data_IF_350663161561
#
_entry.id   IF_350663161561
#
_cell.length_a   1.000
_cell.length_b   1.000
_cell.length_c   1.000
_cell.angle_alpha   90.00
_cell.angle_beta   90.00
_cell.angle_gamma   90.00
#
_symmetry.space_group_name_H-M   'P 1'
#
loop_
_entity.id
_entity.type
_entity.pdbx_description
1 polymer ?
#
# COMPACT_ATOMS: atom_id res chain seq x y z
N UNK A 1 2.40 6.05 -16.95
CA UNK A 1 1.53 5.72 -16.03
C UNK A 1 0.83 4.76 -17.24
N UNK A 2 1.01 2.98 -16.35
CA UNK A 2 0.98 1.69 -17.26
C UNK A 2 0.23 1.32 -18.16
N UNK A 3 -1.14 2.34 -18.08
CA UNK A 3 -2.22 2.10 -19.40
C UNK A 3 -1.35 3.09 -20.53
N UNK A 4 -0.21 4.24 -20.50
CA UNK A 4 0.08 5.30 -21.74
C UNK A 4 1.50 4.54 -21.79
N UNK A 5 1.92 3.64 -21.04
CA UNK A 5 3.22 3.71 -21.28
C UNK A 5 3.24 1.99 -22.12
N UNK A 6 2.16 1.33 -21.61
CA UNK A 6 2.09 -0.26 -22.23
C UNK A 6 0.49 -0.80 -22.75
N UNK A 7 -0.61 0.02 -22.77
CA UNK A 7 -1.56 0.00 -23.18
C UNK A 7 -2.81 -0.76 -22.58
N UNK A 8 -2.06 -1.48 -20.80
CA UNK A 8 -3.01 -2.40 -20.56
C UNK A 8 -4.33 -1.26 -19.43
N UNK A 9 -5.21 -1.33 -20.08
CA UNK A 9 -6.59 -0.49 -19.55
C UNK A 9 -6.49 -0.63 -18.25
N UNK A 10 -6.78 0.46 -17.08
CA UNK A 10 -7.18 0.69 -15.90
C UNK A 10 -7.98 -0.90 -15.25
N UNK A 11 -9.35 -0.76 -16.37
CA UNK A 11 -10.17 -1.62 -15.86
C UNK A 11 -9.60 -3.55 -16.00
N UNK A 12 -8.87 -3.45 -16.88
CA UNK A 12 -7.94 -5.12 -17.27
C UNK A 12 -6.75 -5.21 -15.59
N UNK A 13 -6.41 -4.15 -15.50
CA UNK A 13 -5.13 -4.56 -14.55
C UNK A 13 -5.96 -4.52 -13.27
N UNK A 14 -5.29 -5.72 -12.50
CA UNK A 14 -5.04 -5.91 -10.77
C UNK A 14 -3.94 -6.43 -10.60
N UNK A 15 -3.98 -5.31 -9.51
CA UNK A 15 -2.48 -5.23 -8.76
C UNK A 15 -2.43 -5.93 -7.51
N UNK A 16 -1.55 -6.82 -7.07
CA UNK A 16 -1.38 -7.77 -5.75
C UNK A 16 0.28 -7.18 -5.83
N UNK A 17 -0.07 -6.42 -3.98
CA UNK A 17 0.87 -5.76 -3.22
C UNK A 17 1.33 -6.65 -2.25
N UNK A 18 1.93 -6.93 -1.48
CA UNK A 18 2.41 -7.69 0.08
C UNK A 18 1.25 -9.04 -0.09
N UNK A 19 0.78 -9.85 -0.95
CA UNK A 19 0.40 -10.97 -1.13
C UNK A 19 -1.33 -10.87 -1.20
N UNK A 20 -1.51 -9.17 -1.39
CA UNK A 20 -3.33 -8.70 -1.26
C UNK A 20 -3.17 -8.21 -2.63
N UNK A 21 -4.73 -8.16 -2.95
CA UNK A 21 -5.60 -7.65 -3.99
C UNK A 21 -6.04 -6.37 -3.50
N UNK A 22 -5.33 -5.15 -4.52
CA UNK A 22 -4.95 -3.68 -3.95
C UNK A 22 -6.47 -3.35 -4.70
N UNK A 23 -7.14 -2.38 -4.07
CA UNK A 23 -8.26 -1.43 -4.41
C UNK A 23 -7.53 -0.25 -4.34
N UNK A 24 -8.23 0.94 -5.08
CA UNK A 24 -8.36 2.41 -5.72
C UNK A 24 -8.07 3.24 -4.04
N UNK A 25 -9.21 2.84 -3.85
CA UNK A 25 -9.38 3.70 -2.11
C UNK A 25 -8.05 4.14 -0.83
N UNK A 26 -6.99 2.92 -1.58
CA UNK A 26 -5.71 2.64 -0.13
C UNK A 26 -4.65 3.12 -1.01
N UNK A 27 -4.17 3.69 0.09
CA UNK A 27 -2.59 4.25 -0.36
C UNK A 27 -1.67 2.72 -0.26
N UNK A 28 -0.87 3.00 -1.57
CA UNK A 28 0.13 1.49 -1.45
C UNK A 28 1.12 1.91 -0.38
N UNK A 29 1.56 2.54 0.52
CA UNK A 29 2.11 2.10 1.89
C UNK A 29 1.65 1.26 2.51
N UNK A 30 -0.20 1.05 2.53
CA UNK A 30 -0.86 0.27 3.44
C UNK A 30 -0.53 -1.20 3.10
N UNK A 31 -0.41 -1.64 1.97
CA UNK A 31 0.07 -2.62 1.02
C UNK A 31 1.56 -2.52 1.60
N UNK A 32 2.55 -1.87 1.93
CA UNK A 32 3.68 -2.91 1.96
C UNK A 32 5.08 -1.37 1.15
N UNK A 33 4.40 -1.03 0.26
CA UNK A 33 5.38 0.02 -0.55
C UNK A 33 6.18 0.78 0.30
N UNK A 34 7.01 1.09 0.97
CA UNK A 34 7.82 1.77 1.77
C UNK A 34 9.17 2.37 0.97
N UNK A 35 9.80 1.63 0.40
CA UNK A 35 11.27 2.09 -0.10
C UNK A 35 11.23 1.63 -1.80
N UNK A 36 11.90 2.08 -2.39
CA UNK A 36 12.86 1.70 -3.50
C UNK A 36 12.98 -0.10 -3.26
N UNK A 37 13.14 -0.60 -4.63
CA UNK A 37 13.25 -2.54 -4.41
C UNK A 37 11.99 -2.77 -3.92
N UNK A 38 10.53 -2.37 -3.35
CA UNK A 38 9.81 -2.85 -2.89
C UNK A 38 8.70 -3.71 -3.95
N UNK A 39 8.39 -4.56 -4.28
CA UNK A 39 7.92 -5.04 -5.29
C UNK A 39 5.86 -5.23 -5.40
N UNK A 40 5.66 -4.91 -6.81
CA UNK A 40 4.24 -5.04 -6.84
C UNK A 40 4.44 -6.00 -8.04
N UNK A 41 3.15 -6.85 -7.99
CA UNK A 41 2.85 -7.79 -9.32
C UNK A 41 1.71 -6.91 -9.63
N UNK A 42 1.49 -7.16 -11.10
CA UNK A 42 0.03 -6.90 -12.06
C UNK A 42 -0.23 -8.22 -12.65
N UNK A 43 -1.39 -8.61 -12.36
CA UNK A 43 -2.12 -9.46 -13.40
C UNK A 43 -3.31 -8.74 -14.22
N UNK A 44 -3.37 -9.55 -15.24
CA UNK A 44 -3.98 -8.81 -16.36
C UNK A 44 -5.42 -10.04 -16.25
N UNK A 45 -6.68 -9.30 -16.46
CA UNK A 45 -7.59 -9.85 -16.84
C UNK A 45 -8.06 -9.75 -18.59
N UNK A 46 -8.78 -10.50 -18.86
CA UNK A 46 -9.39 -10.52 -20.47
C UNK A 46 -10.30 -9.13 -20.41
N UNK A 47 -10.21 -8.28 -21.74
CA UNK A 47 -11.07 -7.39 -21.84
C UNK A 47 -12.98 -7.97 -21.61
N UNK A 48 -12.82 -9.04 -21.99
CA UNK A 48 -14.35 -9.80 -21.78
C UNK A 48 -14.65 -9.54 -20.19
N UNK A 49 -13.81 -10.11 -19.56
CA UNK A 49 -13.88 -10.42 -17.76
C UNK A 49 -13.50 -8.97 -17.17
N UNK A 50 -13.15 -7.95 -17.54
CA UNK A 50 -13.28 -6.54 -16.75
C UNK A 50 -14.16 -5.44 -17.85
N UNK A 51 -15.34 -6.15 -18.58
CA UNK A 51 -16.03 -5.41 -19.18
C UNK A 51 -15.66 -4.29 -20.00
N UNK A 52 -14.38 -4.67 -20.82
CA UNK A 52 -14.00 -3.45 -21.43
C UNK A 52 -13.97 -3.24 -23.37
N UNK A 53 -15.20 -2.62 -23.44
CA UNK A 53 -15.29 -2.25 -25.11
C UNK A 53 -14.02 -1.72 -25.64
N UNK A 54 -14.02 -2.14 -27.38
CA UNK A 54 -13.22 -1.24 -27.90
C UNK A 54 -13.27 0.05 -28.05
N UNK A 55 -14.85 0.18 -28.27
CA UNK A 55 -14.83 1.56 -28.15
C UNK A 55 -14.24 2.49 -26.87
N UNK A 56 -14.63 2.03 -25.86
CA UNK A 56 -14.21 2.61 -24.80
C UNK A 56 -12.91 2.99 -24.31
N UNK A 57 -11.81 1.68 -24.72
CA UNK A 57 -10.57 1.94 -25.24
C UNK A 57 -9.76 2.70 -25.98
N UNK A 58 -10.72 2.92 -27.03
CA UNK A 58 -10.38 3.63 -28.00
C UNK A 58 -10.30 5.39 -27.35
N UNK A 59 -11.64 5.38 -26.92
CA UNK A 59 -11.87 6.77 -26.31
C UNK A 59 -10.97 7.41 -25.50
N UNK A 60 -10.84 6.65 -24.24
CA UNK A 60 -9.83 6.85 -23.21
C UNK A 60 -8.27 6.78 -23.88
N UNK A 61 -8.22 5.87 -24.76
CA UNK A 61 -6.58 6.21 -25.05
C UNK A 61 -6.86 7.65 -25.78
N UNK A 62 -7.12 7.96 -26.80
CA UNK A 62 -7.33 9.42 -27.36
C UNK A 62 -7.62 10.54 -26.18
N UNK A 63 -8.05 10.66 -25.36
CA UNK A 63 -8.53 10.89 -24.03
C UNK A 63 -6.82 11.50 -23.57
N UNK A 64 -5.71 10.34 -23.24
CA UNK A 64 -4.84 10.30 -22.78
C UNK A 64 -3.85 10.94 -23.56
N UNK A 65 -3.63 10.42 -25.21
CA UNK A 65 -2.70 11.36 -25.92
C UNK A 65 -3.21 13.08 -25.84
N UNK A 66 -4.47 13.15 -26.41
CA UNK A 66 -4.35 14.79 -26.35
C UNK A 66 -4.26 15.67 -24.94
N UNK A 67 -4.22 15.54 -23.80
CA UNK A 67 -3.89 15.50 -22.75
C UNK A 67 -2.39 15.51 -22.53
N UNK A 68 -1.46 15.03 -23.25
CA UNK A 68 -0.10 15.20 -23.54
C UNK A 68 0.18 16.29 -24.08
N UNK A 69 -0.57 16.71 -25.03
CA UNK A 69 -0.36 17.29 -26.34
C UNK A 69 -0.35 19.53 -25.41
N UNK A 70 -1.76 19.42 -25.05
CA UNK A 70 -2.04 20.80 -24.28
C UNK A 70 -1.08 21.00 -23.04
N UNK A 71 0.06 21.65 -23.17
CA UNK A 71 0.95 22.33 -22.89
C UNK A 71 1.10 23.81 -23.73
N UNK A 72 0.59 24.50 -22.53
CA UNK A 72 1.03 25.97 -23.03
C UNK A 72 1.86 26.50 -23.11
N UNK A 73 2.71 26.92 -24.18
CA UNK A 73 3.62 28.22 -23.80
C UNK A 73 3.19 29.49 -23.02
N UNK A 74 4.11 29.29 -21.91
CA UNK A 74 4.88 30.98 -21.87
C UNK A 74 5.35 31.00 -20.58
N UNK A 75 6.49 31.68 -20.18
CA UNK A 75 7.43 31.58 -19.22
C UNK A 75 7.17 31.46 -17.91
N UNK A 76 8.47 31.10 -16.90
CA UNK A 76 8.61 31.22 -16.00
C UNK A 76 8.52 30.13 -14.87
N UNK A 77 9.28 29.01 -14.81
CA UNK A 77 9.95 28.62 -13.57
C UNK A 77 9.31 27.94 -12.50
N UNK A 78 8.96 26.78 -12.82
CA UNK A 78 9.28 25.73 -11.36
C UNK A 78 9.12 24.34 -11.91
N UNK A 79 10.73 24.08 -11.43
CA UNK A 79 11.53 22.51 -11.58
C UNK A 79 10.42 21.86 -11.20
N UNK A 80 9.80 20.78 -11.73
CA UNK A 80 9.26 19.50 -11.24
C UNK A 80 10.21 18.52 -10.93
N UNK A 81 10.29 18.27 -9.67
CA UNK A 81 11.26 17.69 -8.61
C UNK A 81 10.58 16.38 -9.01
N UNK A 82 11.04 15.24 -10.03
CA UNK A 82 10.70 14.33 -10.19
C UNK A 82 11.46 13.16 -11.25
N UNK A 83 12.42 13.68 -11.92
CA UNK A 83 12.59 12.45 -13.20
C UNK A 83 14.40 12.38 -12.79
N UNK A 84 14.27 11.04 -12.11
CA UNK A 84 15.84 10.35 -11.76
C UNK A 84 15.86 9.57 -12.88
N UNK A 85 16.56 9.84 -13.98
CA UNK A 85 17.46 9.32 -14.72
C UNK A 85 18.61 9.87 -15.09
N UNK A 86 19.70 9.35 -14.62
CA UNK A 86 20.68 9.99 -14.82
C UNK A 86 21.64 10.36 -16.41
N UNK A 87 21.38 11.45 -16.29
CA UNK A 87 22.93 12.37 -17.23
C UNK A 87 23.90 12.37 -17.29
N UNK A 88 25.14 11.90 -18.57
CA UNK A 88 26.47 11.78 -18.24
C UNK A 88 26.83 13.18 -18.07
N UNK A 89 28.28 13.38 -17.43
CA UNK A 89 29.08 14.61 -17.13
C UNK A 89 29.82 14.85 -18.71
N UNK A 90 29.77 16.24 -18.62
CA UNK A 90 31.66 16.42 -17.83
C UNK A 90 31.72 17.84 -17.51
N UNK A 91 32.53 18.21 -16.46
CA UNK A 91 33.43 19.50 -16.08
C UNK A 91 33.64 20.68 -16.71
N UNK A 92 33.15 21.95 -15.74
CA UNK A 92 34.57 22.49 -15.11
C UNK A 92 34.73 22.84 -14.06
N UNK A 93 35.82 23.49 -13.70
CA UNK A 93 35.89 24.53 -12.01
C UNK A 93 36.13 26.05 -12.12
N UNK A 94 36.06 26.30 -10.99
CA UNK A 94 36.63 27.15 -10.11
C UNK A 94 35.66 27.87 -8.96
N UNK A 95 36.09 27.74 -7.88
CA UNK A 95 37.10 28.25 -7.05
C UNK A 95 36.02 29.21 -5.90
N UNK A 96 35.84 29.06 -4.65
CA UNK A 96 36.60 29.37 -3.64
C UNK A 96 35.96 30.85 -2.68
N UNK A 97 36.01 30.30 -1.47
CA UNK A 97 35.78 31.60 -0.65
C UNK A 97 34.47 31.77 0.38
N UNK A 98 34.22 31.48 2.08
CA UNK A 98 34.97 31.90 2.97
C UNK A 98 33.92 31.37 4.13
N UNK A 99 34.09 30.89 4.80
CA UNK A 99 34.66 31.10 6.71
C UNK A 99 33.77 31.65 7.77
N UNK A 100 33.48 31.17 9.15
CA UNK A 100 33.10 31.72 10.04
C UNK A 100 31.62 31.57 10.43
N UNK A 101 31.22 30.97 11.38
CA UNK A 101 32.04 30.52 13.03
C UNK A 101 31.77 31.35 14.42
N UNK A 102 31.14 30.31 15.17
CA UNK A 102 30.95 30.45 16.48
C UNK A 102 29.56 31.02 16.94
N UNK A 103 29.05 31.10 18.05
CA UNK A 103 28.95 29.97 19.51
C UNK A 103 27.66 30.25 20.63
N UNK A 104 27.46 29.92 21.21
CA UNK A 104 26.86 29.98 22.80
C UNK A 104 25.72 29.15 23.05
N UNK A 105 25.74 28.02 24.09
CA UNK A 105 25.88 27.86 25.00
C UNK A 105 24.21 27.75 25.94
N UNK A 106 23.71 26.41 25.94
CA UNK A 106 23.41 26.02 27.34
C UNK A 106 22.07 26.28 28.19
N UNK A 107 21.20 25.47 28.27
CA UNK A 107 20.56 25.31 29.92
C UNK A 107 20.29 23.87 29.23
N UNK A 108 20.16 23.28 31.22
CA UNK A 108 20.04 21.85 30.95
C UNK A 108 19.13 21.65 32.45
N UNK A 109 18.78 20.57 33.10
CA UNK A 109 17.88 20.10 32.66
C UNK A 109 16.58 19.92 33.74
N UNK A 110 15.80 18.82 33.76
CA UNK A 110 16.00 17.15 34.71
C UNK A 110 15.05 15.88 34.20
N UNK A 111 16.14 15.09 34.02
CA UNK A 111 16.38 13.35 34.27
C UNK A 111 14.57 13.12 34.53
N UNK A 112 14.49 11.96 33.77
CA UNK A 112 14.30 10.55 34.62
C UNK A 112 12.57 10.01 34.72
N UNK A 113 11.79 9.60 33.33
CA UNK A 113 10.74 8.84 34.10
C UNK A 113 10.91 7.19 32.84
N UNK A 114 10.81 6.70 34.13
CA UNK A 114 10.94 5.04 33.67
C UNK A 114 10.04 4.67 33.00
N UNK A 115 9.82 3.75 32.22
CA UNK A 115 8.31 3.20 31.39
C UNK A 115 7.82 2.07 32.66
N UNK A 116 6.99 2.73 33.16
CA UNK A 116 5.77 1.84 34.06
C UNK A 116 4.92 1.37 33.56
N UNK A 117 4.53 -0.22 33.70
CA UNK A 117 4.05 -1.06 32.81
C UNK A 117 2.61 -0.75 32.88
N UNK A 118 2.28 0.25 32.09
CA UNK A 118 0.48 0.41 31.82
C UNK A 118 0.06 -1.50 31.56
N UNK A 119 -0.11 -2.38 32.97
CA UNK A 119 -0.96 -3.06 32.90
C UNK A 119 -3.09 -2.82 33.70
N UNK A 120 -3.07 -1.76 32.99
CA UNK A 120 -4.77 -1.80 33.60
C UNK A 120 -5.88 -2.20 33.25
N UNK A 121 -5.92 -3.79 33.31
CA UNK A 121 -7.45 -4.35 33.88
C UNK A 121 -8.36 -3.68 33.09
N UNK A 122 -9.30 -4.20 32.03
CA UNK A 122 -10.80 -4.11 31.53
C UNK A 122 -11.32 -5.34 31.78
N UNK A 123 -11.50 -5.92 33.03
CA UNK A 123 -12.63 -6.67 33.64
C UNK A 123 -13.68 -5.77 33.85
N UNK A 124 -14.64 -5.69 32.87
CA UNK A 124 -16.51 -5.45 33.49
C UNK A 124 -17.08 -6.19 31.95
N UNK A 125 -17.68 -7.14 32.10
CA UNK A 125 -19.38 -7.71 31.50
C UNK A 125 -19.13 -8.42 30.62
N UNK A 126 -19.78 -9.34 29.98
CA UNK A 126 -19.61 -10.50 28.74
C UNK A 126 -20.44 -10.51 28.11
N UNK A 127 -20.17 -9.24 27.29
CA UNK A 127 -20.80 -9.10 25.71
C UNK A 127 -20.20 -8.99 24.45
N UNK A 128 -20.21 -10.40 24.21
CA UNK A 128 -19.31 -10.07 22.96
C UNK A 128 -18.04 -9.52 22.42
N UNK A 129 -16.76 -10.01 23.27
CA UNK A 129 -15.49 -9.85 22.80
C UNK A 129 -15.13 -10.23 21.59
N UNK A 130 -15.56 -9.54 20.38
CA UNK A 130 -15.14 -9.69 19.13
C UNK A 130 -13.68 -10.49 19.06
N UNK A 131 -13.96 -12.40 19.23
CA UNK A 131 -12.76 -12.86 19.21
C UNK A 131 -11.83 -12.80 17.82
N UNK A 132 -10.84 -12.25 18.13
CA UNK A 132 -9.73 -11.66 16.86
C UNK A 132 -8.60 -12.05 17.20
N UNK A 133 -7.58 -12.01 16.34
CA UNK A 133 -5.73 -11.82 16.32
C UNK A 133 -5.36 -10.52 16.07
N UNK A 134 -4.49 -9.82 16.99
CA UNK A 134 -4.45 -9.06 16.67
C UNK A 134 -3.00 -9.08 15.62
N UNK A 135 -2.48 -7.94 15.09
CA UNK A 135 -1.50 -8.08 14.13
C UNK A 135 -0.46 -7.79 14.98
N UNK A 136 1.10 -8.56 14.42
CA UNK A 136 2.43 -8.00 15.26
C UNK A 136 2.72 -6.99 14.94
N UNK A 137 2.34 -6.36 13.22
CA UNK A 137 2.91 -5.08 12.82
C UNK A 137 1.95 -4.11 13.14
N UNK A 138 0.60 -3.95 12.79
CA UNK A 138 -0.27 -2.77 12.52
C UNK A 138 -1.38 -2.75 13.87
N UNK A 139 -1.17 -3.90 14.89
CA UNK A 139 -2.24 -3.75 15.99
C UNK A 139 -3.65 -4.13 15.65
N UNK A 140 -3.99 -3.86 14.49
CA UNK A 140 -5.15 -4.03 13.86
C UNK A 140 -5.91 -5.37 14.22
N UNK A 141 -7.33 -5.51 14.73
CA UNK A 141 -7.44 -6.76 15.03
C UNK A 141 -8.15 -7.31 14.23
N UNK A 142 -7.76 -8.89 13.66
CA UNK A 142 -8.65 -9.09 12.56
C UNK A 142 -9.94 -10.09 13.05
N UNK A 143 -10.65 -10.34 12.30
CA UNK A 143 -11.30 -11.43 12.00
C UNK A 143 -10.46 -13.17 12.71
N UNK A 144 -11.09 -13.69 13.36
CA UNK A 144 -10.08 -15.31 13.68
C UNK A 144 -10.04 -16.16 11.98
N UNK A 145 -10.91 -16.20 11.40
CA UNK A 145 -10.78 -16.90 10.29
C UNK A 145 -9.73 -16.29 9.18
N UNK A 146 -9.00 -14.72 9.69
CA UNK A 146 -8.18 -13.93 8.73
C UNK A 146 -6.83 -15.06 8.72
N UNK A 147 -6.26 -15.46 7.24
CA UNK A 147 -4.69 -16.05 7.25
C UNK A 147 -4.04 -14.66 7.24
N UNK A 148 -4.14 -14.00 6.99
CA UNK A 148 -3.15 -12.38 6.88
C UNK A 148 -4.21 -11.15 7.31
N UNK A 149 -3.47 -10.08 7.92
CA UNK A 149 -4.27 -8.89 7.90
C UNK A 149 -4.67 -8.12 7.01
N UNK A 150 -5.88 -7.76 7.70
CA UNK A 150 -6.33 -6.49 6.60
C UNK A 150 -6.15 -5.74 6.26
N UNK A 151 -5.25 -4.65 7.21
CA UNK A 151 -4.42 -3.45 7.22
C UNK A 151 -2.94 -3.07 6.44
N UNK A 152 -2.41 -4.41 6.67
CA UNK A 152 -1.28 -4.54 6.39
C UNK A 152 -0.48 -5.86 5.90
N UNK A 153 -1.10 -7.14 5.72
CA UNK A 153 -1.31 -8.30 4.94
C UNK A 153 -0.48 -9.14 5.95
N UNK A 154 -0.14 -8.69 7.05
CA UNK A 154 1.08 -9.43 7.75
C UNK A 154 0.25 -10.65 8.41
N UNK A 155 1.02 -12.02 8.11
CA UNK A 155 0.25 -13.65 8.79
C UNK A 155 0.28 -13.37 10.01
N UNK A 156 -0.95 -13.95 10.11
CA UNK A 156 -1.87 -14.67 11.62
C UNK A 156 -0.49 -14.90 12.37
N UNK A 157 -0.22 -14.82 13.41
CA UNK A 157 0.38 -15.61 14.08
C UNK A 157 0.20 -17.51 14.15
N UNK A 158 1.19 -17.71 13.80
CA UNK A 158 1.37 -19.21 13.75
C UNK A 158 0.52 -20.24 14.83
N UNK A 159 0.80 -19.55 16.29
CA UNK A 159 0.14 -20.08 17.51
C UNK A 159 -0.89 -19.72 17.72
N UNK A 160 -2.11 -19.18 17.09
CA UNK A 160 -3.29 -18.49 17.19
C UNK A 160 -3.96 -19.57 16.51
N UNK A 161 -5.28 -20.16 17.52
CA UNK A 161 -6.10 -20.94 16.94
C UNK A 161 -7.36 -20.22 17.07
N UNK A 162 -7.95 -20.40 15.71
CA UNK A 162 -9.66 -20.20 15.96
C UNK A 162 -10.42 -20.66 17.24
N UNK A 163 -11.23 -19.84 17.51
CA UNK A 163 -12.51 -20.19 19.13
C UNK A 163 -13.04 -21.53 18.34
N UNK A 164 -13.17 -22.11 19.09
CA UNK A 164 -13.98 -23.41 17.86
C UNK A 164 -15.83 -22.94 18.40
N UNK A 165 -15.90 -21.84 19.26
CA UNK A 165 -17.15 -20.76 19.59
C UNK A 165 -17.68 -20.07 18.68
N UNK A 166 -16.24 -19.38 17.49
CA UNK A 166 -16.66 -18.29 16.91
C UNK A 166 -17.51 -18.81 16.02
N UNK A 167 -18.61 -18.20 15.55
CA UNK A 167 -19.31 -17.70 14.76
C UNK A 167 -18.98 -17.56 13.54
N UNK A 168 -18.42 -17.58 12.31
CA UNK A 168 -18.36 -16.53 11.38
C UNK A 168 -19.55 -15.97 10.39
N UNK A 169 -19.29 -14.57 10.43
CA UNK A 169 -20.72 -13.50 9.89
C UNK A 169 -20.89 -13.88 8.07
N UNK A 170 -22.14 -13.61 7.25
CA UNK A 170 -22.01 -14.16 5.92
C UNK A 170 -21.21 -13.51 5.20
N UNK A 171 -20.36 -12.31 4.96
CA UNK A 171 -18.97 -11.79 4.53
C UNK A 171 -18.07 -13.04 4.62
N UNK A 172 -17.85 -13.61 5.82
CA UNK A 172 -16.38 -14.55 6.33
C UNK A 172 -16.85 -15.61 5.58
N UNK A 173 -18.30 -16.04 5.21
CA UNK A 173 -18.51 -17.20 4.53
C UNK A 173 -18.81 -17.38 4.08
N UNK A 174 -18.75 -16.00 3.06
CA UNK A 174 -18.58 -16.19 1.12
C UNK A 174 -17.77 -16.26 0.49
N UNK A 175 -16.43 -15.59 1.44
CA UNK A 175 -15.39 -15.46 1.71
C UNK A 175 -14.25 -16.82 1.52
N UNK A 176 -14.82 -17.37 2.70
CA UNK A 176 -14.13 -18.72 3.31
C UNK A 176 -14.61 -19.63 1.78
N UNK A 177 -15.86 -19.46 1.36
CA UNK A 177 -16.50 -20.32 0.25
C UNK A 177 -15.53 -20.32 -1.23
N UNK A 178 -15.60 -18.49 -1.48
CA UNK A 178 -14.90 -18.76 -2.86
C UNK A 178 -13.45 -19.10 -3.13
N UNK A 179 -12.57 -18.93 -1.42
CA UNK A 179 -11.53 -19.52 -1.56
C UNK A 179 -11.56 -20.99 -1.49
N UNK A 180 -12.23 -21.85 -0.98
CA UNK A 180 -12.38 -23.23 -1.27
C UNK A 180 -12.78 -23.54 -2.28
N UNK A 181 -13.53 -23.08 -3.58
CA UNK A 181 -13.99 -23.00 -4.65
C UNK A 181 -12.64 -22.88 -5.84
N UNK A 182 -12.38 -21.99 -5.52
CA UNK A 182 -10.80 -21.51 -6.29
C UNK A 182 -9.90 -22.52 -5.74
N UNK A 183 -9.50 -22.88 -4.72
CA UNK A 183 -8.89 -24.15 -4.30
C UNK A 183 -8.79 -25.31 -5.64
N UNK A 184 -10.45 -25.91 -5.33
CA UNK A 184 -11.34 -27.22 -6.34
C UNK A 184 -11.06 -26.86 -8.07
N UNK A 185 -10.62 -25.34 -8.03
CA UNK A 185 -10.60 -25.31 -9.62
C UNK A 185 -9.37 -25.20 -9.57
N UNK A 186 -8.17 -24.71 -9.35
CA UNK A 186 -6.94 -25.06 -9.32
C UNK A 186 -6.87 -26.70 -9.56
N UNK A 187 -7.11 -27.63 -9.02
CA UNK A 187 -6.60 -28.81 -8.49
C UNK A 187 -6.85 -29.63 -10.11
N UNK A 188 -8.07 -29.55 -10.68
CA UNK A 188 -8.62 -29.48 -12.05
C UNK A 188 -7.78 -29.59 -13.27
#
# INVERSE_FOLDING_TARGET
QVFQDYGFHPLVQRWIIGQCLCVDERTVSSYGIRRDGDTAFLYLLSAKMAELTEQRYEEDQAQVMLSSTSSPTDAAGERRKYNTLPNMSPKKVWGVLGKGGRSLRILSPPRSLSPKRFSRLLHLSPVSLQAGWSCPKCTFINKPTRPGCEMCSTDRPDDYVVPGSYKPDETELWRMQQEQEGILQYQQ
#
